data_IF_139987886472
#
_entry.id   IF_139987886472
#
_cell.length_a   1.000
_cell.length_b   1.000
_cell.length_c   1.000
_cell.angle_alpha   90.00
_cell.angle_beta   90.00
_cell.angle_gamma   90.00
#
_symmetry.space_group_name_H-M   'P 1'
#
loop_
_entity.id
_entity.type
_entity.pdbx_description
1 polymer ?
#
# COMPACT_ATOMS: atom_id res chain seq x y z
N UNK A 1 -33.29 14.59 83.20
CA UNK A 1 -33.29 15.37 81.98
C UNK A 1 -31.90 14.67 81.14
N UNK A 2 -30.66 14.66 81.85
CA UNK A 2 -29.60 14.10 80.93
C UNK A 2 -29.37 12.85 80.71
N UNK A 3 -30.00 11.99 81.79
CA UNK A 3 -30.08 10.47 81.72
C UNK A 3 -31.19 10.02 80.61
N UNK A 4 -32.11 10.79 80.19
CA UNK A 4 -33.44 10.57 79.43
C UNK A 4 -32.92 10.58 77.86
N UNK A 5 -32.13 11.78 77.79
CA UNK A 5 -31.43 12.24 76.36
C UNK A 5 -30.12 11.05 76.52
N UNK A 6 -29.59 10.59 77.30
CA UNK A 6 -28.35 9.79 76.79
C UNK A 6 -29.25 7.87 76.64
N UNK A 7 -30.19 8.05 76.47
CA UNK A 7 -30.89 6.81 76.78
C UNK A 7 -31.60 6.76 75.20
N UNK A 8 -31.93 8.04 74.98
CA UNK A 8 -32.45 8.37 73.41
C UNK A 8 -31.79 8.19 72.49
N UNK A 9 -30.57 8.92 73.22
CA UNK A 9 -29.01 8.86 72.04
C UNK A 9 -28.47 7.29 71.56
N UNK A 10 -28.93 6.47 72.62
CA UNK A 10 -28.24 5.28 72.59
C UNK A 10 -29.20 4.01 71.43
N UNK A 11 -30.43 4.70 72.31
CA UNK A 11 -31.24 4.04 70.81
C UNK A 11 -31.39 4.35 69.38
N UNK A 12 -31.32 5.85 69.55
CA UNK A 12 -31.04 6.04 67.63
C UNK A 12 -29.90 5.92 67.26
N UNK A 13 -28.37 5.28 68.72
CA UNK A 13 -27.34 5.34 67.55
C UNK A 13 -27.42 3.33 66.82
N UNK A 14 -28.29 2.74 67.18
CA UNK A 14 -28.83 1.25 66.56
C UNK A 14 -29.34 2.00 65.06
N UNK A 15 -30.24 2.60 64.84
CA UNK A 15 -30.77 3.11 63.43
C UNK A 15 -29.65 4.28 62.53
N UNK A 16 -29.26 4.85 63.39
CA UNK A 16 -27.83 5.80 62.75
C UNK A 16 -26.85 4.79 62.26
N UNK A 17 -26.38 3.46 62.88
CA UNK A 17 -25.55 2.32 61.98
C UNK A 17 -24.56 3.15 62.65
N UNK A 18 -24.34 3.12 64.06
CA UNK A 18 -23.77 3.79 65.19
C UNK A 18 -22.38 4.79 64.72
N UNK A 19 -22.82 6.06 63.85
CA UNK A 19 -22.53 7.41 63.30
C UNK A 19 -22.75 8.42 64.66
N UNK A 20 -21.37 9.08 64.90
CA UNK A 20 -22.02 10.03 65.70
C UNK A 20 -22.27 11.11 65.30
N UNK A 21 -23.00 11.73 66.30
CA UNK A 21 -24.01 12.72 65.85
C UNK A 21 -23.16 14.21 66.31
N UNK A 22 -22.97 14.80 65.20
CA UNK A 22 -22.07 15.89 65.35
C UNK A 22 -22.75 16.97 65.53
N UNK A 23 -23.73 16.88 65.09
CA UNK A 23 -24.75 18.36 65.10
C UNK A 23 -26.30 18.10 66.38
N UNK A 24 -26.33 19.25 67.22
CA UNK A 24 -27.61 18.79 67.81
C UNK A 24 -28.26 20.28 67.34
N UNK A 25 -29.77 19.81 67.63
CA UNK A 25 -30.52 21.52 67.28
C UNK A 25 -31.79 21.69 68.71
N UNK A 26 -30.95 22.85 69.36
CA UNK A 26 -32.08 22.84 70.61
C UNK A 26 -32.97 24.03 69.78
N UNK A 27 -34.45 23.71 70.20
CA UNK A 27 -35.52 24.83 70.21
C UNK A 27 -36.10 25.20 71.54
N UNK A 28 -35.75 26.56 72.26
CA UNK A 28 -36.02 26.29 73.45
C UNK A 28 -36.30 28.30 73.26
N UNK A 29 -36.85 28.92 74.74
CA UNK A 29 -36.74 30.35 74.66
C UNK A 29 -35.38 30.57 75.03
N UNK A 30 -34.59 31.77 74.80
CA UNK A 30 -33.28 32.57 75.21
C UNK A 30 -33.11 32.60 76.97
N UNK A 31 -34.28 32.64 77.69
CA UNK A 31 -34.18 32.48 79.43
C UNK A 31 -33.72 30.83 79.75
N UNK A 32 -34.05 29.92 78.88
CA UNK A 32 -33.90 28.56 79.43
C UNK A 32 -32.45 28.21 78.72
N UNK A 33 -31.56 29.02 78.09
CA UNK A 33 -30.66 28.02 76.81
C UNK A 33 -29.10 28.50 77.68
N UNK A 34 -29.17 29.63 78.23
CA UNK A 34 -27.92 30.27 78.66
C UNK A 34 -27.38 28.92 79.93
N UNK A 35 -27.82 28.20 80.24
CA UNK A 35 -26.91 27.26 81.56
C UNK A 35 -27.54 26.04 80.45
N UNK A 36 -28.75 25.58 79.54
CA UNK A 36 -28.67 24.08 79.15
C UNK A 36 -27.51 23.99 78.08
N UNK A 37 -27.79 24.93 76.90
CA UNK A 37 -26.35 24.86 75.99
C UNK A 37 -25.33 24.26 76.99
N UNK A 38 -24.48 24.50 77.75
CA UNK A 38 -23.24 24.41 78.53
C UNK A 38 -23.33 23.12 78.46
N UNK A 39 -24.01 22.76 79.29
CA UNK A 39 -24.61 21.61 80.30
C UNK A 39 -24.60 20.09 79.58
N UNK A 40 -25.61 20.58 77.75
CA UNK A 40 -26.01 19.47 76.62
C UNK A 40 -24.65 18.97 76.16
N UNK A 41 -24.06 19.89 75.49
CA UNK A 41 -22.61 19.95 74.92
C UNK A 41 -21.37 19.14 75.56
N UNK A 42 -21.38 19.37 76.77
CA UNK A 42 -20.46 18.61 77.94
C UNK A 42 -21.16 17.19 77.90
N UNK A 43 -22.33 16.89 78.35
CA UNK A 43 -23.09 15.62 78.39
C UNK A 43 -22.97 14.89 77.12
N UNK A 44 -22.97 15.42 75.96
CA UNK A 44 -23.37 14.95 74.47
C UNK A 44 -22.26 14.82 73.49
N UNK A 45 -21.45 15.66 73.63
CA UNK A 45 -19.81 15.97 72.99
C UNK A 45 -20.42 15.91 71.21
N UNK A 46 -21.43 17.04 71.34
CA UNK A 46 -21.50 17.48 70.41
C UNK A 46 -21.73 18.76 70.23
N UNK A 47 -21.64 19.78 68.73
CA UNK A 47 -22.21 21.01 69.06
C UNK A 47 -23.67 21.53 69.01
N UNK A 48 -24.10 22.22 69.83
CA UNK A 48 -25.53 22.21 69.92
C UNK A 48 -25.68 23.79 69.16
N UNK A 49 -26.53 23.81 68.03
CA UNK A 49 -27.60 24.89 67.78
C UNK A 49 -28.25 25.28 68.33
N UNK A 50 -28.24 26.39 68.48
CA UNK A 50 -29.85 27.09 69.31
C UNK A 50 -30.84 28.02 67.95
N UNK A 51 -31.99 27.47 68.13
CA UNK A 51 -32.83 28.30 67.32
C UNK A 51 -33.82 28.82 68.37
N UNK A 52 -34.20 30.27 68.46
CA UNK A 52 -34.96 31.29 68.93
C UNK A 52 -36.43 30.64 68.39
N UNK A 53 -37.31 30.13 68.92
CA UNK A 53 -38.82 29.99 68.35
C UNK A 53 -39.52 31.69 68.01
N UNK A 54 -39.44 32.91 69.55
CA UNK A 54 -39.75 33.88 69.01
C UNK A 54 -38.95 34.53 67.49
N UNK A 55 -37.88 34.02 66.76
CA UNK A 55 -37.43 34.74 65.48
C UNK A 55 -38.39 34.19 64.14
N UNK A 56 -39.17 32.99 64.64
CA UNK A 56 -40.01 32.42 63.62
C UNK A 56 -41.54 33.33 63.56
N UNK A 57 -41.63 34.61 64.67
CA UNK A 57 -42.89 34.58 65.02
C UNK A 57 -42.96 36.16 64.01
N UNK A 58 -44.36 36.67 64.21
CA UNK A 58 -44.20 38.17 64.08
C UNK A 58 -44.50 39.25 64.95
N UNK A 59 -43.62 40.17 64.80
CA UNK A 59 -43.50 40.70 66.09
C UNK A 59 -44.43 41.41 67.03
N UNK A 60 -45.41 41.07 66.58
CA UNK A 60 -46.67 41.41 68.20
C UNK A 60 -47.12 40.63 68.32
N UNK A 61 -46.17 39.15 68.29
CA UNK A 61 -46.54 37.78 69.29
C UNK A 61 -45.38 37.75 69.95
N UNK A 62 -43.80 37.69 69.14
CA UNK A 62 -42.66 37.84 69.70
C UNK A 62 -42.21 38.80 71.02
N UNK A 63 -43.43 39.75 71.02
CA UNK A 63 -43.41 40.57 72.38
C UNK A 63 -44.03 39.79 73.53
N UNK A 64 -44.56 38.60 73.37
CA UNK A 64 -44.91 37.88 74.46
C UNK A 64 -43.73 37.00 75.14
N UNK A 65 -43.21 37.01 76.18
CA UNK A 65 -42.32 35.95 76.40
C UNK A 65 -42.91 34.56 77.00
N UNK A 66 -44.44 34.54 77.70
CA UNK A 66 -44.88 33.54 78.23
C UNK A 66 -45.68 32.54 77.14
N UNK A 67 -46.13 33.16 75.68
CA UNK A 67 -46.60 32.54 74.99
C UNK A 67 -45.59 31.85 74.30
N UNK A 68 -44.96 32.53 74.10
CA UNK A 68 -43.10 31.95 73.21
C UNK A 68 -42.37 30.69 73.65
N UNK A 69 -42.50 30.53 75.50
CA UNK A 69 -41.95 29.51 76.34
C UNK A 69 -42.45 28.60 76.17
N UNK A 70 -44.20 28.42 76.44
CA UNK A 70 -45.01 27.67 76.49
C UNK A 70 -45.24 26.50 74.86
N UNK A 71 -44.94 27.89 74.24
CA UNK A 71 -45.39 27.30 72.65
C UNK A 71 -44.03 26.63 71.21
N UNK A 72 -43.05 26.79 71.95
CA UNK A 72 -42.05 26.09 71.32
C UNK A 72 -41.91 25.26 70.44
N UNK A 73 -42.32 24.66 71.18
CA UNK A 73 -42.68 22.80 70.34
C UNK A 73 -43.77 23.15 69.38
N UNK A 74 -44.89 23.63 69.78
CA UNK A 74 -45.94 23.44 68.75
C UNK A 74 -45.49 24.37 67.07
N UNK A 75 -44.30 25.08 67.66
CA UNK A 75 -44.10 26.04 66.22
C UNK A 75 -42.61 25.92 65.88
N UNK A 76 -42.16 24.73 66.18
CA UNK A 76 -41.39 23.88 65.45
C UNK A 76 -41.99 22.75 64.36
N UNK A 77 -43.31 22.11 64.79
CA UNK A 77 -44.26 21.53 64.08
C UNK A 77 -44.79 22.28 62.88
N UNK A 78 -45.55 23.80 63.25
CA UNK A 78 -45.83 24.63 62.46
C UNK A 78 -44.60 24.95 61.03
N UNK A 79 -43.72 25.76 61.53
CA UNK A 79 -42.72 25.35 61.19
C UNK A 79 -42.31 24.61 59.67
N UNK A 80 -42.53 23.19 60.33
CA UNK A 80 -41.66 22.32 59.11
C UNK A 80 -43.30 21.89 58.10
N UNK A 81 -44.54 22.53 58.91
CA UNK A 81 -45.39 22.34 58.08
C UNK A 81 -45.43 23.15 56.98
N UNK A 82 -44.97 24.55 57.16
CA UNK A 82 -45.16 25.98 56.60
C UNK A 82 -44.17 25.48 54.80
N UNK A 83 -43.31 24.64 55.52
CA UNK A 83 -41.62 24.13 54.34
C UNK A 83 -41.96 23.04 53.44
N UNK A 84 -43.36 22.62 53.71
CA UNK A 84 -43.49 21.51 52.97
C UNK A 84 -43.85 21.92 51.85
N UNK A 85 -44.34 23.83 51.24
CA UNK A 85 -44.43 23.63 50.24
C UNK A 85 -43.12 24.16 49.28
N UNK A 86 -42.19 23.97 49.62
CA UNK A 86 -40.71 23.61 48.71
C UNK A 86 -40.21 23.30 48.64
N UNK A 87 -40.52 21.92 49.88
CA UNK A 87 -39.98 20.42 49.82
C UNK A 87 -39.84 19.94 48.94
N UNK A 88 -38.63 19.07 48.21
CA UNK A 88 -38.71 17.99 46.96
C UNK A 88 -39.53 17.28 47.38
N UNK A 89 -40.37 16.76 45.87
CA UNK A 89 -41.79 15.78 46.03
C UNK A 89 -41.49 14.49 46.74
N UNK A 90 -40.40 14.17 47.07
CA UNK A 90 -40.07 12.73 47.59
C UNK A 90 -40.04 13.10 48.80
N UNK A 91 -40.02 13.77 49.60
CA UNK A 91 -39.69 14.49 50.91
C UNK A 91 -41.82 14.76 51.61
N UNK A 92 -41.84 14.60 50.56
CA UNK A 92 -43.70 14.94 51.39
C UNK A 92 -43.98 13.64 51.71
N UNK A 93 -44.19 13.94 52.31
CA UNK A 93 -45.57 12.48 53.00
C UNK A 93 -47.09 13.38 52.34
N UNK A 94 -47.57 12.37 51.52
CA UNK A 94 -49.40 12.64 51.65
C UNK A 94 -49.77 11.60 51.82
N UNK A 95 -50.80 12.22 53.50
CA UNK A 95 -51.86 11.02 54.07
C UNK A 95 -53.07 11.23 53.43
N UNK A 96 -53.22 11.89 52.13
CA UNK A 96 -54.35 11.76 51.94
C UNK A 96 -54.98 10.50 50.95
N UNK A 97 -53.77 10.64 49.48
CA UNK A 97 -54.16 9.51 48.88
C UNK A 97 -52.81 8.50 48.99
N UNK A 98 -52.09 7.87 50.09
CA UNK A 98 -51.35 6.73 50.46
C UNK A 98 -51.20 5.76 49.68
N UNK A 99 -51.65 5.47 48.58
CA UNK A 99 -51.74 4.68 47.56
C UNK A 99 -51.31 4.82 45.98
N UNK A 100 -51.29 6.78 46.25
CA UNK A 100 -50.68 7.20 45.15
C UNK A 100 -49.34 7.20 44.71
N UNK A 101 -49.09 6.21 43.32
CA UNK A 101 -47.31 6.19 43.23
C UNK A 101 -47.14 7.69 42.34
N UNK A 102 -45.96 8.03 42.72
CA UNK A 102 -45.43 9.17 42.24
C UNK A 102 -45.29 8.77 40.72
N UNK A 103 -45.34 9.83 39.85
CA UNK A 103 -44.93 9.40 38.11
C UNK A 103 -43.89 9.26 38.06
N UNK A 104 -43.78 8.56 36.63
CA UNK A 104 -42.23 7.67 36.20
C UNK A 104 -41.94 9.06 36.11
N UNK A 105 -40.31 9.08 36.29
CA UNK A 105 -39.54 10.37 35.62
C UNK A 105 -39.06 9.60 34.15
N UNK A 106 -39.37 10.60 33.56
CA UNK A 106 -39.41 10.53 31.95
C UNK A 106 -37.77 10.44 31.50
N UNK A 107 -37.36 9.08 31.58
CA UNK A 107 -35.80 9.02 30.82
C UNK A 107 -35.37 9.94 29.25
N UNK A 108 -35.94 10.36 28.72
CA UNK A 108 -35.85 11.22 27.17
C UNK A 108 -34.80 11.25 26.97
N UNK A 109 -33.82 11.97 28.05
CA UNK A 109 -32.81 12.37 27.75
C UNK A 109 -31.55 11.18 27.65
N UNK A 110 -32.00 10.43 28.24
CA UNK A 110 -30.96 8.52 27.89
C UNK A 110 -31.32 8.35 26.96
N UNK A 111 -31.69 8.31 25.84
CA UNK A 111 -32.95 7.47 25.12
C UNK A 111 -32.00 8.47 23.83
N UNK A 112 -32.26 9.67 24.11
CA UNK A 112 -31.76 10.87 22.86
C UNK A 112 -29.83 10.95 22.66
N UNK A 113 -29.55 10.70 23.95
CA UNK A 113 -27.99 10.70 23.98
C UNK A 113 -27.95 9.18 23.49
N UNK A 114 -27.99 8.34 23.87
CA UNK A 114 -27.96 6.97 23.63
C UNK A 114 -28.08 6.64 21.70
N UNK A 115 -29.06 7.18 21.26
CA UNK A 115 -29.47 7.24 19.86
C UNK A 115 -28.28 7.97 18.84
N UNK A 116 -28.05 9.60 19.92
CA UNK A 116 -26.95 10.11 18.92
C UNK A 116 -25.66 9.15 19.18
N UNK A 117 -25.24 8.60 19.96
CA UNK A 117 -24.04 8.05 20.52
C UNK A 117 -23.90 6.92 19.57
N UNK A 118 -25.23 6.17 19.33
CA UNK A 118 -25.40 5.20 18.20
C UNK A 118 -25.08 5.64 16.73
N UNK A 119 -25.80 6.98 16.42
CA UNK A 119 -25.54 7.22 15.42
C UNK A 119 -23.59 8.04 14.73
N UNK A 120 -23.28 8.76 15.87
CA UNK A 120 -21.88 8.80 15.48
C UNK A 120 -20.88 7.50 15.48
N UNK A 121 -21.31 6.70 16.37
CA UNK A 121 -20.54 5.05 16.05
C UNK A 121 -20.78 4.64 14.86
N UNK A 122 -22.26 4.48 14.07
CA UNK A 122 -22.42 4.62 13.13
C UNK A 122 -21.66 5.35 11.60
N UNK A 123 -21.72 6.16 11.52
CA UNK A 123 -21.43 7.50 10.96
C UNK A 123 -19.62 7.78 10.68
N UNK A 124 -18.73 6.98 12.05
CA UNK A 124 -17.94 7.15 12.33
C UNK A 124 -16.84 5.92 11.32
N UNK A 125 -17.98 4.37 11.78
CA UNK A 125 -17.65 3.19 11.22
C UNK A 125 -17.40 3.20 9.47
N UNK A 126 -18.65 3.79 9.47
CA UNK A 126 -19.20 4.07 7.32
C UNK A 126 -17.87 4.81 6.74
N UNK A 127 -17.42 6.03 7.32
CA UNK A 127 -16.33 6.82 7.37
C UNK A 127 -14.88 6.02 7.42
N UNK A 128 -14.41 5.58 8.21
CA UNK A 128 -13.54 5.17 8.48
C UNK A 128 -13.33 3.48 7.13
N UNK A 129 -14.46 3.00 7.02
CA UNK A 129 -14.51 1.66 5.75
C UNK A 129 -14.51 2.23 4.58
N UNK A 130 -14.81 3.10 4.35
CA UNK A 130 -14.78 4.28 3.16
C UNK A 130 -13.35 4.73 2.98
N UNK A 131 -12.83 5.27 3.95
CA UNK A 131 -11.13 5.50 3.79
C UNK A 131 -10.34 4.74 3.12
N UNK A 132 -10.70 3.34 4.04
CA UNK A 132 -9.93 2.17 3.90
C UNK A 132 -9.72 1.68 2.41
N UNK A 133 -11.26 1.85 2.04
CA UNK A 133 -11.50 1.36 0.70
C UNK A 133 -10.78 2.30 -0.56
N UNK A 134 -10.77 3.67 -0.65
CA UNK A 134 -9.97 4.26 -1.33
C UNK A 134 -8.90 4.34 -1.62
N UNK A 135 -8.08 3.90 -1.04
CA UNK A 135 -6.54 3.51 -0.56
C UNK A 135 -5.98 1.85 -1.54
N UNK A 136 -7.34 1.48 -1.50
CA UNK A 136 -6.88 0.04 -1.99
C UNK A 136 -7.38 0.06 -3.20
N UNK A 137 -8.52 1.04 -3.59
CA UNK A 137 -8.92 1.06 -5.24
C UNK A 137 -7.78 2.31 -5.78
N UNK A 138 -6.79 2.78 -5.30
CA UNK A 138 -5.93 4.16 -5.63
C UNK A 138 -4.86 2.93 -6.21
N UNK A 139 -4.22 2.41 -4.82
CA UNK A 139 -3.24 1.09 -5.60
C UNK A 139 -3.63 0.52 -6.85
N UNK A 140 -5.17 -0.25 -6.49
CA UNK A 140 -5.23 -1.29 -7.89
C UNK A 140 -5.22 -0.20 -9.32
N UNK A 141 -5.53 0.91 -9.07
CA UNK A 141 -5.43 2.02 -10.16
C UNK A 141 -4.31 2.38 -10.73
N UNK A 142 -3.05 2.25 -9.76
CA UNK A 142 -1.68 2.59 -10.01
C UNK A 142 -0.79 1.09 -10.66
N UNK A 143 -1.57 0.10 -9.98
CA UNK A 143 -0.84 -1.19 -10.55
C UNK A 143 -1.37 -1.49 -11.97
N UNK A 144 -2.42 -1.17 -12.32
CA UNK A 144 -3.50 -1.68 -13.67
C UNK A 144 -2.56 -0.33 -14.21
N UNK A 145 -2.17 0.71 -14.27
CA UNK A 145 -1.68 1.70 -15.50
C UNK A 145 -0.12 1.17 -15.39
N UNK A 146 0.84 0.90 -14.16
CA UNK A 146 2.06 0.30 -14.51
C UNK A 146 1.95 -1.01 -15.57
N UNK A 147 1.02 -1.82 -15.31
CA UNK A 147 1.16 -3.44 -16.15
C UNK A 147 0.60 -2.89 -17.18
N UNK A 148 -0.50 -2.00 -17.74
CA UNK A 148 -0.34 -1.66 -19.22
C UNK A 148 0.65 -1.02 -19.86
N UNK A 149 0.99 -0.01 -19.30
CA UNK A 149 2.67 1.00 -19.80
C UNK A 149 3.77 -0.21 -19.80
N UNK A 150 3.87 -1.55 -18.86
CA UNK A 150 5.30 -2.36 -19.24
C UNK A 150 4.17 -3.28 -20.29
N UNK A 151 3.12 -3.70 -20.29
CA UNK A 151 2.88 -4.23 -21.54
C UNK A 151 3.42 -3.48 -23.03
N UNK A 152 2.66 -2.49 -23.37
CA UNK A 152 3.30 -1.79 -24.55
C UNK A 152 4.98 -1.74 -24.67
N UNK A 153 5.57 -1.37 -23.41
CA UNK A 153 7.09 -1.62 -23.63
C UNK A 153 7.40 -2.99 -23.92
N UNK A 154 7.10 -4.29 -23.23
CA UNK A 154 7.32 -5.50 -23.48
C UNK A 154 7.19 -5.61 -25.17
N UNK A 155 6.01 -5.40 -25.76
CA UNK A 155 5.25 -5.59 -27.22
C UNK A 155 6.26 -5.16 -27.92
N UNK A 156 6.79 -3.71 -27.81
CA UNK A 156 8.10 -2.79 -28.56
C UNK A 156 8.90 -3.75 -28.53
N UNK A 157 9.75 -4.32 -27.45
CA UNK A 157 10.67 -5.02 -26.93
C UNK A 157 10.66 -6.43 -27.68
N UNK A 158 9.38 -6.88 -27.95
CA UNK A 158 9.32 -8.19 -28.75
C UNK A 158 9.40 -8.34 -30.21
N UNK A 159 8.29 -6.98 -30.64
CA UNK A 159 8.61 -6.76 -32.09
C UNK A 159 10.12 -6.76 -32.39
N UNK A 160 11.37 -5.72 -31.87
CA UNK A 160 12.49 -5.85 -32.23
C UNK A 160 13.55 -7.02 -32.18
N UNK A 161 12.98 -7.86 -31.44
CA UNK A 161 13.52 -9.18 -31.29
C UNK A 161 13.09 -9.73 -32.31
N UNK A 162 11.84 -10.08 -33.08
CA UNK A 162 11.34 -11.03 -33.85
C UNK A 162 12.55 -10.17 -35.05
N UNK A 163 12.61 -9.72 -34.93
CA UNK A 163 12.87 -8.57 -36.46
C UNK A 163 14.24 -8.93 -36.43
N UNK A 164 15.37 -8.43 -35.22
CA UNK A 164 16.37 -9.29 -34.80
C UNK A 164 16.93 -10.35 -35.05
N UNK A 165 15.51 -11.70 -34.76
CA UNK A 165 15.92 -12.90 -35.00
C UNK A 165 15.96 -13.60 -36.34
N UNK A 166 14.84 -12.40 -37.24
CA UNK A 166 14.91 -12.73 -39.07
C UNK A 166 15.77 -12.43 -39.36
N UNK A 167 16.85 -11.28 -39.04
CA UNK A 167 18.29 -10.61 -39.46
C UNK A 167 19.13 -11.53 -39.07
N UNK A 168 19.43 -12.31 -37.96
CA UNK A 168 19.86 -13.38 -38.07
C UNK A 168 19.87 -14.50 -38.42
N UNK A 169 18.69 -14.92 -38.57
CA UNK A 169 18.23 -16.29 -39.37
C UNK A 169 18.78 -15.77 -40.87
N UNK A 170 18.39 -14.90 -41.16
CA UNK A 170 18.86 -14.45 -42.54
C UNK A 170 20.24 -14.26 -42.96
N UNK A 171 21.37 -13.95 -42.02
CA UNK A 171 22.44 -13.83 -42.07
C UNK A 171 23.37 -15.19 -41.39
N UNK A 172 23.04 -15.78 -41.05
CA UNK A 172 23.50 -17.36 -40.53
C UNK A 172 22.79 -18.26 -42.16
N UNK A 173 22.31 -17.75 -42.76
CA UNK A 173 21.88 -18.74 -43.91
C UNK A 173 22.52 -18.10 -45.00
N UNK A 174 22.71 -16.61 -45.37
CA UNK A 174 23.50 -16.22 -46.84
C UNK A 174 24.72 -16.60 -46.31
N UNK A 175 25.93 -17.30 -47.39
CA UNK A 175 27.28 -17.59 -47.46
C UNK A 175 28.10 -16.44 -47.58
N UNK A 176 28.71 -15.98 -47.45
CA UNK A 176 29.83 -14.82 -47.22
C UNK A 176 30.81 -14.87 -49.33
N UNK A 177 29.94 -14.58 -49.98
CA UNK A 177 30.31 -14.77 -51.16
C UNK A 177 31.89 -14.14 -51.19
N UNK A 178 32.53 -13.14 -50.23
CA UNK A 178 34.14 -12.90 -51.32
C UNK A 178 34.95 -13.88 -50.16
N UNK A 179 34.43 -14.79 -49.29
CA UNK A 179 35.18 -16.26 -48.50
C UNK A 179 35.06 -16.64 -49.66
N UNK A 180 33.98 -17.22 -50.45
CA UNK A 180 33.86 -18.03 -51.53
C UNK A 180 34.22 -17.92 -53.29
N UNK A 181 34.96 -16.39 -52.92
CA UNK A 181 35.27 -16.09 -54.36
C UNK A 181 37.06 -16.38 -54.13
N UNK A 182 37.39 -16.25 -52.70
CA UNK A 182 38.94 -16.27 -52.80
C UNK A 182 38.99 -17.95 -52.72
N UNK A 183 38.07 -18.77 -52.01
CA UNK A 183 38.57 -20.26 -52.29
C UNK A 183 38.38 -20.82 -52.98
N UNK A 184 37.35 -20.23 -53.91
CA UNK A 184 37.56 -20.70 -55.59
C UNK A 184 38.75 -20.07 -56.46
N UNK A 185 39.11 -19.20 -56.00
CA UNK A 185 40.45 -18.49 -56.40
C UNK A 185 41.55 -19.53 -56.30
N UNK A 186 41.74 -19.84 -54.86
CA UNK A 186 43.08 -20.89 -53.87
C UNK A 186 43.17 -22.15 -55.00
N UNK A 187 42.05 -22.72 -54.91
CA UNK A 187 41.10 -24.48 -55.67
C UNK A 187 41.73 -24.49 -57.11
N UNK A 188 41.56 -23.33 -57.75
CA UNK A 188 41.39 -23.05 -59.13
C UNK A 188 42.61 -23.55 -59.93
N UNK A 189 42.53 -24.58 -61.00
CA UNK A 189 44.23 -24.56 -61.77
C UNK A 189 44.02 -24.17 -62.60
N UNK A 190 45.53 -23.84 -62.89
CA UNK A 190 46.58 -22.69 -63.41
C UNK A 190 45.60 -22.51 -64.74
N UNK A 191 45.66 -20.91 -65.15
CA UNK A 191 45.32 -19.99 -66.43
C UNK A 191 45.41 -20.29 -67.13
N UNK A 192 46.11 -21.62 -67.72
CA UNK A 192 46.50 -22.02 -69.20
C UNK A 192 45.25 -23.14 -69.29
N UNK A 193 44.60 -24.02 -68.13
CA UNK A 193 43.93 -25.07 -68.50
C UNK A 193 42.36 -24.11 -68.26
N UNK A 194 41.74 -23.44 -67.34
CA UNK A 194 40.65 -23.09 -66.85
C UNK A 194 40.72 -21.90 -67.31
N UNK A 195 39.70 -20.87 -67.75
CA UNK A 195 39.08 -19.30 -67.46
C UNK A 195 37.73 -19.15 -67.42
N UNK A 196 37.38 -18.26 -66.10
CA UNK A 196 36.07 -18.04 -65.71
C UNK A 196 35.50 -16.98 -66.49
N UNK A 197 34.10 -16.88 -66.78
CA UNK A 197 33.57 -16.12 -66.97
C UNK A 197 33.08 -15.33 -65.80
N UNK A 198 32.11 -14.22 -65.90
CA UNK A 198 31.49 -13.45 -64.84
C UNK A 198 30.75 -14.61 -64.10
N UNK A 199 30.92 -14.78 -62.85
CA UNK A 199 29.97 -15.36 -61.76
C UNK A 199 28.66 -14.71 -61.38
N UNK A 200 27.36 -15.65 -61.09
CA UNK A 200 26.52 -14.61 -60.76
C UNK A 200 26.32 -15.43 -59.66
N UNK A 201 25.58 -14.53 -58.52
CA UNK A 201 25.77 -15.26 -57.08
C UNK A 201 24.32 -15.18 -56.50
N UNK A 202 23.59 -16.31 -56.19
CA UNK A 202 21.98 -16.18 -55.59
C UNK A 202 21.97 -16.73 -54.69
N UNK A 203 21.45 -16.71 -53.47
CA UNK A 203 20.79 -17.12 -52.17
C UNK A 203 19.23 -17.49 -52.39
N UNK A 204 19.23 -19.02 -51.91
CA UNK A 204 18.32 -19.60 -52.25
C UNK A 204 17.39 -19.69 -51.01
N UNK A 205 15.65 -20.54 -50.87
CA UNK A 205 14.95 -20.14 -50.21
C UNK A 205 15.21 -21.20 -48.98
N UNK A 206 15.98 -21.91 -49.01
CA UNK A 206 16.54 -22.66 -48.05
C UNK A 206 17.97 -22.48 -47.33
N UNK A 207 17.90 -21.18 -47.75
CA UNK A 207 19.29 -20.34 -47.42
C UNK A 207 20.94 -21.00 -47.90
N UNK A 208 21.27 -21.64 -48.33
CA UNK A 208 22.12 -22.08 -49.17
C UNK A 208 22.59 -21.44 -50.33
N UNK A 209 23.79 -20.80 -50.36
CA UNK A 209 24.10 -19.98 -51.43
C UNK A 209 24.10 -21.02 -53.38
N UNK A 210 24.05 -20.32 -54.28
CA UNK A 210 23.97 -21.02 -55.59
C UNK A 210 24.57 -19.93 -56.18
N UNK A 211 26.21 -20.15 -56.72
CA UNK A 211 27.04 -19.55 -57.70
C UNK A 211 26.77 -20.09 -58.96
N UNK A 212 26.59 -19.26 -60.00
CA UNK A 212 26.34 -19.97 -60.83
C UNK A 212 27.61 -19.69 -62.23
N UNK A 213 28.54 -20.10 -63.49
CA UNK A 213 29.34 -19.56 -63.90
C UNK A 213 29.39 -19.75 -65.18
N UNK A 214 30.03 -19.60 -66.10
CA UNK A 214 30.42 -19.95 -67.73
C UNK A 214 31.88 -20.02 -67.14
N UNK A 215 32.57 -21.61 -67.87
CA UNK A 215 33.66 -22.07 -67.16
C UNK A 215 34.01 -22.24 -69.57
N UNK A 216 35.51 -21.80 -69.10
CA UNK A 216 35.71 -22.43 -70.86
C UNK A 216 37.38 -23.28 -70.06
N UNK A 217 37.25 -24.37 -70.76
CA UNK A 217 38.73 -25.21 -70.59
C UNK A 217 39.18 -26.10 -71.40
N UNK A 218 40.54 -26.20 -71.64
CA UNK A 218 41.38 -26.84 -72.41
C UNK A 218 40.73 -28.20 -73.20
N UNK A 219 40.40 -29.21 -72.63
CA UNK A 219 40.51 -30.76 -72.47
C UNK A 219 39.25 -31.04 -71.84
N UNK A 220 38.15 -32.43 -72.27
CA UNK A 220 37.36 -32.86 -71.08
C UNK A 220 37.83 -33.28 -70.26
N UNK A 221 39.27 -33.96 -69.98
CA UNK A 221 39.78 -34.35 -68.61
C UNK A 221 39.64 -33.45 -67.58
N UNK A 222 39.89 -32.31 -68.03
CA UNK A 222 40.29 -30.90 -67.36
C UNK A 222 38.58 -30.57 -66.65
N UNK A 223 37.53 -30.75 -67.27
CA UNK A 223 36.08 -30.27 -66.70
C UNK A 223 36.17 -31.36 -65.28
N UNK A 224 36.73 -32.77 -65.28
CA UNK A 224 36.46 -33.67 -63.84
C UNK A 224 37.48 -33.21 -62.84
N UNK A 225 38.61 -33.01 -63.25
CA UNK A 225 39.77 -32.65 -62.42
C UNK A 225 39.10 -30.95 -62.02
N UNK A 226 38.70 -29.90 -62.60
CA UNK A 226 38.34 -28.83 -61.77
C UNK A 226 37.33 -28.50 -61.35
N UNK A 227 36.16 -29.98 -61.46
CA UNK A 227 35.00 -30.31 -60.29
C UNK A 227 35.35 -30.86 -59.57
N UNK A 228 36.05 -31.96 -59.56
CA UNK A 228 37.24 -32.23 -58.30
C UNK A 228 37.33 -31.59 -57.26
N UNK A 229 38.40 -30.22 -57.84
CA UNK A 229 39.14 -29.73 -57.00
C UNK A 229 38.13 -28.86 -55.82
N UNK A 230 36.82 -28.40 -56.12
CA UNK A 230 36.16 -27.77 -55.61
C UNK A 230 34.75 -28.39 -55.15
N UNK A 231 34.73 -29.54 -55.01
CA UNK A 231 34.09 -30.35 -54.24
C UNK A 231 34.64 -30.63 -52.86
N UNK A 232 33.72 -30.08 -51.65
CA UNK A 232 34.07 -31.02 -50.05
C UNK A 232 33.17 -30.82 -49.65
N UNK A 233 33.29 -31.11 -48.24
CA UNK A 233 31.95 -31.38 -47.38
C UNK A 233 30.76 -30.23 -47.63
N UNK A 234 31.11 -29.02 -48.09
CA UNK A 234 30.37 -27.92 -48.03
C UNK A 234 30.18 -27.05 -49.07
N UNK A 235 30.67 -27.97 -50.59
CA UNK A 235 30.21 -27.08 -51.60
C UNK A 235 29.86 -28.17 -52.53
N UNK A 236 28.96 -28.13 -53.06
CA UNK A 236 28.22 -29.49 -54.17
C UNK A 236 28.63 -28.62 -55.56
N UNK A 237 29.64 -29.41 -56.65
CA UNK A 237 29.49 -28.84 -57.69
C UNK A 237 28.99 -29.33 -58.49
N UNK A 238 27.50 -28.81 -59.74
CA UNK A 238 27.23 -28.98 -60.76
C UNK A 238 27.46 -28.65 -61.85
N UNK A 239 28.37 -29.20 -62.98
CA UNK A 239 28.42 -28.60 -64.25
C UNK A 239 26.66 -29.27 -65.39
N UNK A 240 26.56 -27.93 -66.00
CA UNK A 240 25.55 -28.17 -67.08
C UNK A 240 26.14 -28.47 -68.42
N UNK A 241 25.57 -29.41 -69.09
CA UNK A 241 25.99 -29.56 -70.76
C UNK A 241 27.25 -28.33 -71.10
N UNK A 242 28.71 -29.38 -71.26
CA UNK A 242 29.73 -29.23 -71.89
C UNK A 242 29.27 -28.88 -73.47
N UNK A 243 29.37 -27.90 -73.90
CA UNK A 243 29.69 -27.34 -75.39
C UNK A 243 30.79 -26.88 -75.97
N UNK A 244 31.36 -27.62 -77.38
CA UNK A 244 32.56 -27.45 -77.88
C UNK A 244 32.34 -26.00 -78.70
N UNK A 245 33.07 -25.46 -78.58
CA UNK A 245 33.31 -24.10 -78.89
C UNK A 245 33.94 -24.26 -80.41
N UNK A 246 33.46 -23.73 -81.64
CA UNK A 246 33.76 -24.00 -82.98
C UNK A 246 35.07 -23.18 -83.38
N UNK A 247 34.78 -22.24 -82.61
CA UNK A 247 36.43 -21.13 -82.61
C UNK A 247 37.00 -21.33 -81.20
N UNK A 248 38.14 -21.75 -80.36
CA UNK A 248 39.06 -21.91 -79.81
C UNK A 248 38.68 -20.08 -79.04
N UNK A 249 38.48 -20.30 -77.51
CA UNK A 249 38.76 -19.21 -77.07
C UNK A 249 40.06 -19.12 -76.58
N UNK A 250 41.23 -17.75 -77.16
CA UNK A 250 42.60 -17.64 -77.12
C UNK A 250 43.24 -18.58 -77.44
N UNK A 251 42.70 -19.64 -78.68
CA UNK A 251 43.38 -20.77 -79.51
C UNK A 251 43.75 -21.63 -78.29
N UNK A 252 43.21 -21.75 -77.11
CA UNK A 252 43.66 -22.75 -75.67
C UNK A 252 42.32 -23.78 -75.50
N UNK A 253 41.29 -22.50 -75.43
CA UNK A 253 39.78 -23.06 -74.41
C UNK A 253 39.10 -23.67 -76.14
N UNK A 254 38.83 -24.96 -75.62
CA UNK A 254 37.90 -25.78 -76.89
C UNK A 254 36.84 -25.80 -76.40
N UNK A 255 36.24 -26.17 -74.80
CA UNK A 255 35.08 -26.32 -74.67
C UNK A 255 34.70 -25.46 -73.36
N UNK A 256 33.27 -25.22 -73.37
CA UNK A 256 32.43 -24.40 -72.71
C UNK A 256 31.82 -25.16 -71.76
N UNK A 257 31.51 -24.66 -70.70
CA UNK A 257 30.61 -25.59 -69.37
C UNK A 257 30.08 -24.69 -69.13
N UNK A 258 28.40 -24.63 -68.03
CA UNK A 258 28.14 -23.92 -67.28
C UNK A 258 28.15 -24.49 -65.69
N UNK A 259 28.50 -24.13 -64.85
CA UNK A 259 29.39 -24.68 -63.47
C UNK A 259 28.26 -24.21 -62.53
N UNK A 260 27.64 -24.80 -61.74
CA UNK A 260 26.69 -24.49 -60.69
C UNK A 260 27.59 -24.53 -59.39
N UNK A 261 27.79 -24.00 -58.40
CA UNK A 261 28.34 -24.91 -57.35
C UNK A 261 27.26 -24.01 -55.80
N UNK A 262 26.77 -24.77 -55.07
CA UNK A 262 25.97 -24.53 -54.10
C UNK A 262 26.63 -24.92 -52.45
N UNK A 263 27.00 -23.91 -52.15
CA UNK A 263 26.96 -23.87 -50.78
C UNK A 263 26.37 -24.34 -49.76
N UNK A 264 26.82 -24.89 -48.30
CA UNK A 264 25.73 -25.10 -47.12
C UNK A 264 26.66 -24.62 -46.04
N UNK A 265 25.84 -23.74 -45.21
CA UNK A 265 26.53 -23.82 -43.74
C UNK A 265 27.71 -22.87 -43.60
N UNK A 266 28.00 -21.94 -44.36
CA UNK A 266 28.66 -20.73 -44.06
C UNK A 266 28.31 -19.34 -44.05
N UNK A 267 26.88 -18.97 -43.37
CA UNK A 267 26.53 -17.77 -42.89
C UNK A 267 27.30 -17.05 -41.82
N UNK A 268 27.09 -15.95 -42.01
CA UNK A 268 27.52 -14.70 -41.25
C UNK A 268 27.05 -14.95 -39.54
N UNK A 269 27.82 -15.10 -38.67
CA UNK A 269 28.21 -14.75 -37.25
C UNK A 269 28.41 -13.90 -36.89
N UNK A 270 27.21 -12.63 -36.88
CA UNK A 270 27.00 -11.45 -36.21
C UNK A 270 27.23 -11.25 -34.84
N UNK A 271 27.30 -12.29 -34.13
CA UNK A 271 27.12 -12.02 -32.67
C UNK A 271 28.79 -12.03 -32.25
N UNK A 272 29.56 -13.46 -33.20
CA UNK A 272 30.89 -13.55 -32.25
C UNK A 272 31.79 -12.33 -32.92
N UNK A 273 30.89 -11.98 -34.27
CA UNK A 273 32.27 -10.64 -34.81
C UNK A 273 31.83 -9.13 -33.83
N UNK A 274 30.37 -9.03 -33.34
CA UNK A 274 30.26 -7.83 -33.16
C UNK A 274 31.29 -8.12 -31.33
N UNK A 275 30.93 -9.10 -31.04
CA UNK A 275 31.86 -9.22 -29.61
C UNK A 275 33.26 -9.01 -29.13
N UNK A 276 33.47 -9.69 -30.71
CA UNK A 276 35.40 -9.80 -31.05
C UNK A 276 35.48 -8.44 -31.51
N UNK A 277 34.79 -7.73 -32.42
CA UNK A 277 34.72 -5.86 -32.48
C UNK A 277 35.04 -4.78 -31.08
N UNK A 278 33.88 -5.34 -30.23
CA UNK A 278 33.85 -4.19 -29.24
C UNK A 278 35.20 -4.83 -28.37
N UNK A 279 35.64 -5.83 -28.27
CA UNK A 279 37.04 -6.38 -27.42
C UNK A 279 38.23 -5.23 -27.85
N UNK A 280 38.13 -5.39 -29.55
CA UNK A 280 39.42 -5.06 -29.67
C UNK A 280 39.43 -3.61 -29.75
N UNK A 281 38.00 -2.88 -29.69
CA UNK A 281 38.26 -1.04 -29.53
C UNK A 281 38.04 -0.96 -28.06
N UNK A 282 38.58 -2.04 -27.18
CA UNK A 282 39.04 -1.29 -25.72
C UNK A 282 40.58 -1.15 -25.73
N UNK A 283 41.27 -1.24 -26.39
CA UNK A 283 42.62 -1.15 -26.13
C UNK A 283 43.04 0.00 -26.94
N UNK A 284 42.28 1.37 -27.33
CA UNK A 284 42.72 2.48 -27.76
C UNK A 284 41.75 3.59 -26.64
N UNK A 285 42.91 4.34 -25.30
CA UNK A 285 42.45 5.26 -24.75
C UNK A 285 41.49 4.85 -23.66
N UNK A 286 42.09 4.70 -22.44
CA UNK A 286 41.94 5.20 -21.29
C UNK A 286 42.49 4.98 -20.40
N UNK A 287 43.29 6.31 -20.23
CA UNK A 287 43.95 6.60 -18.75
C UNK A 287 43.08 7.21 -18.06
N UNK A 288 42.71 6.96 -17.03
CA UNK A 288 42.31 7.71 -16.09
C UNK A 288 43.04 8.82 -15.56
N UNK A 289 42.79 10.09 -15.71
CA UNK A 289 42.93 11.34 -14.84
C UNK A 289 41.71 11.25 -13.87
N UNK A 290 42.54 10.56 -12.73
CA UNK A 290 41.45 10.81 -11.65
C UNK A 290 41.34 12.22 -10.97
N UNK A 291 40.46 13.14 -10.86
CA UNK A 291 40.17 13.43 -10.35
C UNK A 291 39.18 13.45 -9.14
N UNK A 292 39.14 13.36 -8.12
CA UNK A 292 38.16 13.52 -7.12
C UNK A 292 37.89 14.99 -6.54
N UNK A 293 36.83 15.00 -6.72
CA UNK A 293 35.53 16.46 -6.13
C UNK A 293 35.05 15.75 -5.16
N UNK A 294 35.20 15.56 -3.91
CA UNK A 294 34.59 15.20 -2.86
C UNK A 294 33.10 16.63 -1.97
N UNK A 295 32.31 15.90 -2.38
CA UNK A 295 31.03 16.77 -1.90
C UNK A 295 30.57 16.44 -0.58
N UNK A 296 30.94 17.20 0.31
CA UNK A 296 30.27 17.29 2.01
C UNK A 296 28.82 16.95 1.95
N UNK A 297 28.33 16.58 3.23
CA UNK A 297 26.84 16.89 3.34
C UNK A 297 26.43 18.08 4.01
N UNK A 298 26.07 18.95 3.78
CA UNK A 298 25.65 20.17 4.38
C UNK A 298 24.70 19.52 5.78
N UNK A 299 24.28 20.39 6.83
CA UNK A 299 23.61 20.32 7.84
C UNK A 299 22.83 21.84 7.74
#
# INVERSE_FOLDING_TARGET
>A
LGGELRRSLMAAAVQLSNKPVRHALLIASPAATQSAVALLSEMLDCQIAFIDPASLLADEVSQQPQIVEHSAHRLAGIAGCLSLTTAAAHSKLDFKDPKKRPPPQKSTRTYVLAAVAALLLAVGGLTWWLSVQSELDEQLAYYQSEKENRKAAIATAQERVTQVQEIDRFLQAAPNWLDEVANLAERMPPSNKVLLGGPTFTVLPDGSGRMSMPVAVDSSPTIGAFESSLRDEQHVVAGSKSTMIDVPLFDLYKWRVEETITVRGRGWDLVSQLDTSRSAGQTLDATPSTQASAVQPNN
#
